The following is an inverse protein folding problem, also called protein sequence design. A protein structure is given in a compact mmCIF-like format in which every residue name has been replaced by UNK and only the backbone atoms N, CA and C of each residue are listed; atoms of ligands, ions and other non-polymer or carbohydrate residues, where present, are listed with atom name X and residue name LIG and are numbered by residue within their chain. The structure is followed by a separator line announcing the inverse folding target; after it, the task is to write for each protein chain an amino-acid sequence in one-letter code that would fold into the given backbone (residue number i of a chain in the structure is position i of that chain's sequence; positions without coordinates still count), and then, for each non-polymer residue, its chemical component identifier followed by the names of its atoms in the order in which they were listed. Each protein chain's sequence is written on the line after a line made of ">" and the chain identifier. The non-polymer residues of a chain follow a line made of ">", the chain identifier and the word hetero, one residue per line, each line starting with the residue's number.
data_IF_176734203672
#
_entry.id   IF_176734203672
#
_cell.length_a   1.000
_cell.length_b   1.000
_cell.length_c   1.000
_cell.angle_alpha   90.00
_cell.angle_beta   90.00
_cell.angle_gamma   90.00
#
_symmetry.space_group_name_H-M   'P 1'
#
loop_
_entity.id
_entity.type
_entity.pdbx_description
1 polymer ?
#
# COMPACT_ATOMS: atom_id res chain seq x y z
N UNK A 1 -15.66 23.53 -0.51
CA UNK A 1 -14.79 22.77 -1.23
C UNK A 1 -15.44 22.30 -2.78
N UNK A 2 -14.55 22.35 -3.74
CA UNK A 2 -15.13 21.94 -4.85
C UNK A 2 -14.74 20.17 -4.79
N UNK A 3 -16.07 19.30 -5.45
CA UNK A 3 -16.01 17.82 -4.94
C UNK A 3 -15.09 17.30 -6.34
N UNK A 4 -14.98 16.42 -6.15
CA UNK A 4 -14.04 15.50 -6.86
C UNK A 4 -14.43 14.47 -7.83
N UNK A 5 -14.49 14.69 -9.00
CA UNK A 5 -14.97 14.20 -10.12
C UNK A 5 -14.22 12.66 -10.63
N UNK A 6 -14.70 11.66 -10.86
CA UNK A 6 -13.73 10.64 -11.23
C UNK A 6 -14.79 9.37 -12.28
N UNK A 7 -14.68 9.44 -13.77
CA UNK A 7 -15.58 9.58 -14.39
C UNK A 7 -17.09 9.90 -14.24
N UNK A 8 -18.22 8.81 -13.92
CA UNK A 8 -19.81 9.26 -13.37
C UNK A 8 -20.01 9.53 -11.89
N UNK A 9 -18.34 9.08 -11.20
CA UNK A 9 -18.99 9.03 -9.31
C UNK A 9 -18.27 10.93 -9.09
N UNK A 10 -19.17 11.09 -8.35
CA UNK A 10 -18.87 12.34 -7.48
C UNK A 10 -18.63 12.58 -5.62
N UNK A 11 -17.29 12.93 -5.66
CA UNK A 11 -16.35 12.51 -4.23
C UNK A 11 -16.66 13.52 -3.60
N UNK A 12 -16.99 13.58 -1.95
CA UNK A 12 -15.65 14.72 -1.32
C UNK A 12 -14.76 13.88 -0.85
N UNK A 13 -13.76 14.70 -0.29
CA UNK A 13 -12.11 14.25 0.12
C UNK A 13 -12.59 13.03 0.92
N UNK A 14 -13.00 12.94 1.79
CA UNK A 14 -13.33 11.76 2.61
C UNK A 14 -13.95 10.30 2.54
N UNK A 15 -14.87 10.55 1.45
CA UNK A 15 -15.62 9.36 0.66
C UNK A 15 -14.34 8.96 -0.57
N UNK A 16 -13.76 9.62 -1.02
CA UNK A 16 -12.22 9.72 -2.31
C UNK A 16 -11.63 8.94 -1.45
N UNK A 17 -11.15 9.45 0.06
CA UNK A 17 -10.07 8.49 0.41
C UNK A 17 -10.42 7.03 1.00
N UNK A 18 -11.90 6.68 1.46
CA UNK A 18 -11.88 5.46 2.05
C UNK A 18 -11.99 4.88 0.63
N UNK A 19 -12.94 5.21 -0.41
CA UNK A 19 -13.20 4.54 -1.34
C UNK A 19 -12.03 3.91 -1.95
N UNK A 20 -10.89 4.83 -2.46
CA UNK A 20 -9.85 4.52 -2.78
C UNK A 20 -8.85 4.11 -2.18
N UNK A 21 -9.20 3.76 -0.74
CA UNK A 21 -8.01 3.14 0.38
C UNK A 21 -6.63 4.32 0.46
N UNK A 22 -6.69 5.20 0.34
CA UNK A 22 -5.68 6.48 0.51
C UNK A 22 -6.17 7.32 2.18
N UNK A 23 -5.06 7.80 2.52
CA UNK A 23 -5.21 8.39 3.77
C UNK A 23 -5.41 9.74 3.66
N UNK A 24 -6.73 9.87 4.14
CA UNK A 24 -7.57 11.17 4.44
C UNK A 24 -6.03 12.71 4.24
N UNK A 25 -5.56 12.46 5.26
CA UNK A 25 -4.83 13.86 5.35
C UNK A 25 -3.66 13.87 3.73
N UNK A 26 -3.18 12.60 3.13
CA UNK A 26 -2.72 12.66 1.90
C UNK A 26 -3.66 13.16 1.18
N UNK A 27 -4.73 12.89 1.13
CA UNK A 27 -5.91 13.14 -0.17
C UNK A 27 -5.78 14.41 -0.04
N UNK A 28 -6.20 15.27 0.89
CA UNK A 28 -6.53 16.16 1.47
C UNK A 28 -5.00 17.60 1.10
N UNK A 29 -4.09 17.21 1.16
CA UNK A 29 -2.92 17.72 1.35
C UNK A 29 -2.37 17.97 -0.48
N UNK A 30 -2.78 16.54 -1.55
CA UNK A 30 -2.63 16.44 -2.81
C UNK A 30 -4.01 17.90 -3.40
N UNK A 31 -5.23 17.26 -2.33
CA UNK A 31 -6.27 18.29 -3.22
C UNK A 31 -5.82 20.14 -2.91
N UNK A 32 -5.00 20.39 -2.20
CA UNK A 32 -4.87 22.06 -1.19
C UNK A 32 -3.73 22.33 -2.24
N UNK A 33 -2.82 21.50 -2.96
CA UNK A 33 -2.14 21.63 -3.97
C UNK A 33 -2.66 22.20 -5.38
N UNK A 34 -3.72 21.78 -5.74
CA UNK A 34 -4.68 21.92 -6.52
C UNK A 34 -4.55 20.47 -7.40
N UNK A 35 -4.19 19.27 -6.87
CA UNK A 35 -4.84 18.02 -7.84
C UNK A 35 -6.22 18.18 -7.96
N UNK A 36 -6.59 17.57 -8.86
CA UNK A 36 -8.52 17.53 -9.09
C UNK A 36 -8.46 16.19 -10.11
N UNK A 37 -9.73 15.52 -9.60
CA UNK A 37 -10.20 14.59 -10.57
C UNK A 37 -9.87 13.76 -10.79
N UNK A 38 -9.46 13.29 -11.96
CA UNK A 38 -8.42 12.02 -12.67
C UNK A 38 -7.07 12.28 -12.25
N UNK A 39 -6.50 13.64 -11.88
CA UNK A 39 -5.19 13.83 -11.88
C UNK A 39 -5.06 13.65 -10.47
N UNK A 40 -5.98 13.83 -9.73
CA UNK A 40 -5.60 13.67 -8.36
C UNK A 40 -5.54 12.09 -8.23
N UNK A 41 -6.14 11.01 -8.92
CA UNK A 41 -6.27 9.89 -8.26
C UNK A 41 -5.20 9.08 -9.35
N UNK A 42 -4.76 9.76 -9.79
CA UNK A 42 -3.48 9.47 -10.73
C UNK A 42 -2.29 9.58 -9.80
N UNK A 43 -2.27 10.80 -9.58
CA UNK A 43 -1.10 11.87 -8.82
C UNK A 43 -0.72 10.56 -7.54
N UNK A 44 -2.07 10.38 -6.64
CA UNK A 44 -1.83 9.73 -5.53
C UNK A 44 -1.52 7.85 -6.05
N UNK A 45 -1.96 7.20 -6.65
CA UNK A 45 -1.38 5.86 -7.16
C UNK A 45 -0.02 5.80 -7.75
N UNK A 46 0.41 6.85 -8.35
CA UNK A 46 1.91 6.87 -8.38
C UNK A 46 2.79 7.72 -6.97
N UNK A 47 2.27 7.63 -6.26
CA UNK A 47 3.61 8.00 -4.89
C UNK A 47 3.28 6.53 -4.21
N UNK A 48 4.99 6.27 -4.61
CA UNK A 48 5.50 5.19 -3.87
C UNK A 48 4.87 4.76 -2.48
N UNK A 49 4.96 5.64 -1.47
CA UNK A 49 4.71 5.92 -0.25
C UNK A 49 3.38 5.46 -0.01
N UNK A 50 2.11 5.46 -0.85
CA UNK A 50 1.23 4.78 -0.88
C UNK A 50 0.63 3.38 -1.80
N UNK A 51 1.44 3.44 -2.87
CA UNK A 51 1.48 2.20 -3.69
C UNK A 51 2.05 1.24 -2.68
N UNK A 52 1.28 0.68 -1.70
CA UNK A 52 1.92 -0.06 -0.85
C UNK A 52 1.51 -1.74 -1.43
N UNK A 53 3.50 -1.90 -1.60
CA UNK A 53 3.46 -2.67 -2.85
C UNK A 53 3.63 -3.80 -1.88
N UNK A 54 2.56 -4.73 -3.00
CA UNK A 54 2.32 -6.08 -2.14
C UNK A 54 3.06 -7.06 -2.49
N UNK A 55 4.01 -7.88 -1.72
CA UNK A 55 5.38 -8.38 -1.82
C UNK A 55 4.83 -10.07 -2.16
N UNK A 56 5.64 -10.64 -3.04
CA UNK A 56 4.84 -11.92 -3.16
C UNK A 56 6.04 -12.34 -2.43
N UNK A 57 5.78 -13.83 -1.40
CA UNK A 57 6.34 -14.85 -0.80
C UNK A 57 6.44 -16.10 -1.12
N UNK A 58 7.03 -16.74 -1.38
CA UNK A 58 6.47 -18.70 -1.74
C UNK A 58 5.26 -18.62 -2.60
N UNK A 59 4.56 -17.48 -3.43
CA UNK A 59 3.35 -17.96 -4.00
C UNK A 59 2.11 -16.93 -3.49
N UNK A 60 2.40 -16.64 -2.30
CA UNK A 60 1.31 -15.90 -1.76
C UNK A 60 1.95 -14.29 -1.54
N UNK A 61 0.61 -13.62 -1.35
CA UNK A 61 0.33 -11.59 -1.32
C UNK A 61 0.19 -11.39 0.05
N UNK A 62 1.55 -10.29 0.47
CA UNK A 62 1.05 -9.80 1.74
C UNK A 62 1.18 -8.20 1.37
N UNK A 63 0.58 -7.43 2.26
CA UNK A 63 0.43 -6.37 2.21
C UNK A 63 1.83 -5.72 2.64
N UNK A 64 2.46 -6.12 3.24
CA UNK A 64 4.28 -5.65 3.28
C UNK A 64 5.36 -6.55 4.38
N UNK A 65 6.51 -6.69 4.66
CA UNK A 65 7.22 -7.58 4.96
C UNK A 65 6.30 -8.32 6.30
N UNK A 66 6.59 -7.17 7.19
CA UNK A 66 5.90 -7.69 8.04
C UNK A 66 4.73 -8.66 8.88
N UNK A 67 3.58 -8.09 7.84
CA UNK A 67 2.56 -9.73 7.15
C UNK A 67 3.11 -10.65 6.89
N UNK A 68 4.21 -10.71 5.93
CA UNK A 68 4.89 -11.75 5.64
C UNK A 68 5.24 -12.34 6.91
N UNK A 69 6.61 -12.38 7.72
CA UNK A 69 7.02 -12.85 8.91
C UNK A 69 6.30 -13.30 9.96
N UNK A 70 5.14 -12.50 10.00
CA UNK A 70 3.91 -12.97 11.04
C UNK A 70 3.19 -13.84 10.47
N UNK A 71 2.94 -14.12 8.77
CA UNK A 71 2.46 -15.25 8.68
C UNK A 71 3.23 -16.65 8.73
N UNK A 72 4.25 -16.33 8.73
CA UNK A 72 5.23 -16.98 8.57
C UNK A 72 5.88 -17.81 10.06
N UNK A 73 5.31 -16.92 10.79
CA UNK A 73 5.77 -17.01 11.96
C UNK A 73 6.95 -16.74 12.80
N UNK A 74 7.47 -15.82 11.36
CA UNK A 74 9.35 -15.82 11.81
C UNK A 74 9.52 -14.34 13.13
N UNK A 75 10.15 -14.17 13.38
CA UNK A 75 10.61 -12.84 14.17
C UNK A 75 10.67 -12.39 12.67
N UNK A 76 10.55 -10.98 12.95
CA UNK A 76 10.66 -9.82 12.06
C UNK A 76 11.97 -9.47 11.21
N UNK A 77 13.08 -9.67 12.57
CA UNK A 77 14.29 -9.08 11.90
C UNK A 77 15.27 -10.39 11.49
N UNK A 78 14.93 -11.75 11.82
CA UNK A 78 15.22 -12.59 11.28
C UNK A 78 14.69 -12.60 10.04
N UNK A 79 13.45 -12.87 9.33
CA UNK A 79 12.37 -12.32 8.20
C UNK A 79 13.67 -11.39 7.64
N UNK A 80 13.81 -9.96 7.68
CA UNK A 80 14.29 -9.23 7.08
C UNK A 80 15.47 -9.62 6.43
N UNK A 81 16.38 -10.41 7.44
CA UNK A 81 18.03 -10.66 7.28
C UNK A 81 17.91 -11.81 5.81
N UNK A 82 16.99 -13.05 6.13
CA UNK A 82 17.17 -13.68 5.55
C UNK A 82 16.14 -13.12 3.78
N UNK A 83 15.60 -12.66 3.94
CA UNK A 83 14.98 -11.68 2.79
C UNK A 83 15.93 -11.14 1.75
N UNK A 84 17.31 -10.36 2.77
CA UNK A 84 18.05 -9.39 2.25
C UNK A 84 19.09 -10.57 1.44
N UNK A 85 19.37 -11.82 2.19
CA UNK A 85 20.50 -12.31 1.25
C UNK A 85 19.33 -13.94 0.34
N UNK A 86 18.31 -13.66 0.63
CA UNK A 86 17.42 -14.54 -0.77
C UNK A 86 17.51 -15.60 -0.40
N UNK A 87 17.75 -16.37 1.16
CA UNK A 87 17.04 -17.27 1.49
C UNK A 87 16.08 -17.71 2.55
N UNK A 88 15.23 -16.99 1.95
CA UNK A 88 13.74 -17.01 2.95
C UNK A 88 12.99 -18.16 2.60
N UNK A 89 13.25 -18.83 1.21
CA UNK A 89 12.65 -20.28 0.96
C UNK A 89 13.37 -21.36 2.27
N UNK A 90 14.39 -21.38 2.96
CA UNK A 90 15.28 -22.32 3.35
C UNK A 90 14.79 -21.81 5.03
N UNK A 91 14.75 -20.45 5.19
CA UNK A 91 13.47 -20.01 6.57
C UNK A 91 12.39 -20.72 6.84
N UNK A 92 11.73 -20.38 5.67
CA UNK A 92 10.01 -20.73 5.54
C UNK A 92 10.14 -22.79 6.05
N UNK A 93 11.01 -22.89 5.09
CA UNK A 93 10.99 -24.53 5.15
C UNK A 93 10.71 -25.05 7.08
N UNK A 94 11.92 -24.08 7.51
CA UNK A 94 12.35 -24.37 9.14
C UNK A 94 11.09 -24.14 9.63
N UNK A 95 10.39 -23.36 9.50
CA UNK A 95 9.49 -22.86 10.51
C UNK A 95 7.93 -23.52 9.76
N UNK A 96 7.70 -24.46 8.98
CA UNK A 96 6.89 -25.13 8.16
C UNK A 96 6.68 -26.63 8.72
#
# INVERSE_FOLDING_TARGET
>A
MKPIRIKTEVYCISTFAKHYGFPYSTVRSYYQKGYRDEHLLRALQKNPRLNTKTIKINGKYFKNRLAAANFYHVPPATFYRYERRGQLKKLIRKYS
#
